data_IF_710995020416
#
_entry.id   IF_710995020416
#
_cell.length_a   1.000
_cell.length_b   1.000
_cell.length_c   1.000
_cell.angle_alpha   90.00
_cell.angle_beta   90.00
_cell.angle_gamma   90.00
#
_symmetry.space_group_name_H-M   'P 1'
#
loop_
_entity.id
_entity.type
_entity.pdbx_description
1 polymer ?
#
# COMPACT_ATOMS: atom_id res chain seq x y z
N UNK A 1 -21.76 -24.67 -6.92
CA UNK A 1 -20.41 -24.96 -6.60
C UNK A 1 -19.76 -23.47 -7.80
N UNK A 2 -19.50 -23.01 -6.80
CA UNK A 2 -18.50 -21.60 -6.93
C UNK A 2 -17.38 -22.64 -7.47
N UNK A 3 -16.76 -21.83 -8.58
CA UNK A 3 -15.09 -22.27 -8.58
C UNK A 3 -13.97 -21.94 -7.64
N UNK A 4 -13.51 -23.32 -6.90
CA UNK A 4 -12.20 -23.01 -6.03
C UNK A 4 -11.09 -22.66 -6.71
N UNK A 5 -10.80 -21.81 -7.14
CA UNK A 5 -9.70 -20.95 -7.75
C UNK A 5 -9.29 -19.69 -7.48
N UNK A 6 -9.84 -19.32 -5.89
CA UNK A 6 -8.81 -18.35 -5.41
C UNK A 6 -8.58 -17.66 -6.22
N UNK A 7 -8.52 -17.11 -7.25
CA UNK A 7 -7.97 -16.34 -8.57
C UNK A 7 -8.24 -14.75 -8.13
N UNK A 8 -9.68 -14.46 -7.69
CA UNK A 8 -9.78 -12.67 -7.66
C UNK A 8 -9.21 -12.44 -5.96
N UNK A 9 -8.75 -13.51 -5.27
CA UNK A 9 -8.37 -13.33 -3.74
C UNK A 9 -7.48 -12.46 -3.58
N UNK A 10 -6.17 -12.92 -4.26
CA UNK A 10 -4.96 -12.10 -4.45
C UNK A 10 -5.30 -10.72 -4.66
N UNK A 11 -5.98 -9.85 -5.81
CA UNK A 11 -6.42 -8.46 -6.44
C UNK A 11 -7.34 -7.75 -5.98
N UNK A 12 -8.15 -8.73 -4.71
CA UNK A 12 -9.33 -7.71 -3.86
C UNK A 12 -8.27 -7.24 -2.43
N UNK A 13 -8.53 -6.08 -2.91
CA UNK A 13 -7.58 -5.01 -1.24
C UNK A 13 -8.41 -5.28 0.39
N UNK A 14 -9.74 -5.49 -0.29
CA UNK A 14 -10.93 -6.09 0.26
C UNK A 14 -11.84 -6.97 1.21
N UNK A 15 -12.08 -7.21 2.00
CA UNK A 15 -12.30 -8.29 2.73
C UNK A 15 -13.92 -8.95 2.29
N UNK A 16 -13.98 -8.89 0.70
CA UNK A 16 -15.04 -8.87 -0.36
C UNK A 16 -15.46 -9.98 -0.73
N UNK A 17 -14.72 -11.30 -0.56
CA UNK A 17 -14.71 -12.57 -1.07
C UNK A 17 -14.56 -13.56 0.07
N UNK A 18 -15.34 -14.47 0.25
CA UNK A 18 -15.71 -15.49 1.62
C UNK A 18 -15.43 -17.24 1.02
N UNK A 19 -14.98 -17.74 1.62
CA UNK A 19 -14.92 -19.32 1.29
C UNK A 19 -16.51 -19.92 1.83
N UNK A 20 -17.65 -20.55 1.10
CA UNK A 20 -18.08 -20.70 1.37
C UNK A 20 -18.61 -21.33 3.07
N UNK A 21 -17.86 -22.33 3.21
CA UNK A 21 -17.21 -22.77 4.69
C UNK A 21 -17.21 -21.72 5.44
N UNK A 22 -16.83 -20.29 5.40
CA UNK A 22 -15.91 -19.19 6.01
C UNK A 22 -16.76 -18.23 5.90
N UNK A 23 -18.06 -18.11 5.58
CA UNK A 23 -18.65 -17.09 5.64
C UNK A 23 -19.17 -16.28 7.18
N UNK A 24 -19.36 -14.85 7.20
CA UNK A 24 -19.84 -14.26 8.09
C UNK A 24 -21.48 -14.57 7.74
N UNK A 25 -22.05 -15.14 9.70
CA UNK A 25 -23.38 -15.46 9.59
C UNK A 25 -24.44 -13.98 9.05
N UNK A 26 -23.91 -12.87 9.21
CA UNK A 26 -24.62 -11.79 8.37
C UNK A 26 -24.74 -12.09 7.03
N UNK A 27 -24.14 -12.72 6.56
CA UNK A 27 -23.85 -13.35 5.22
C UNK A 27 -24.59 -14.00 4.38
N UNK A 28 -24.86 -15.05 5.29
CA UNK A 28 -25.23 -16.78 5.12
C UNK A 28 -26.42 -16.77 4.42
N UNK A 29 -27.56 -15.73 4.21
CA UNK A 29 -28.49 -15.87 3.75
C UNK A 29 -28.23 -15.44 1.71
N UNK A 30 -27.18 -15.16 1.45
CA UNK A 30 -26.22 -15.01 0.38
C UNK A 30 -25.70 -16.53 -0.12
N UNK A 31 -25.68 -17.26 0.32
CA UNK A 31 -25.36 -18.47 0.08
C UNK A 31 -26.71 -18.97 -0.85
N UNK A 32 -27.91 -19.21 -0.15
CA UNK A 32 -28.90 -19.35 -0.78
C UNK A 32 -29.64 -18.43 -2.28
N UNK A 33 -29.28 -17.71 -1.75
CA UNK A 33 -29.81 -16.36 -2.93
C UNK A 33 -28.88 -16.91 -4.47
N UNK A 34 -27.39 -16.85 -3.97
CA UNK A 34 -26.42 -16.60 -5.36
C UNK A 34 -26.59 -18.64 -5.73
N UNK A 35 -27.19 -19.28 -4.97
CA UNK A 35 -27.14 -21.02 -5.22
C UNK A 35 -28.46 -20.31 -6.54
N UNK A 36 -29.89 -20.51 -6.03
CA UNK A 36 -30.81 -19.87 -6.89
C UNK A 36 -30.50 -19.43 -7.96
N UNK A 37 -29.73 -18.07 -8.04
CA UNK A 37 -29.70 -17.31 -8.74
C UNK A 37 -28.72 -18.04 -10.09
N UNK A 38 -28.00 -19.02 -9.66
CA UNK A 38 -26.91 -19.40 -10.57
C UNK A 38 -27.67 -20.81 -11.37
N UNK A 39 -28.23 -21.96 -10.57
CA UNK A 39 -28.87 -23.22 -10.72
C UNK A 39 -30.11 -22.88 -11.39
N UNK A 40 -30.94 -22.08 -10.62
CA UNK A 40 -32.70 -21.80 -11.52
C UNK A 40 -32.26 -20.96 -12.41
N UNK A 41 -33.44 -21.24 -13.76
CA UNK A 41 -33.67 -20.73 -14.68
C UNK A 41 -34.36 -19.11 -14.35
N UNK A 42 -33.18 -17.82 -14.63
CA UNK A 42 -33.79 -16.59 -14.34
C UNK A 42 -34.78 -16.27 -15.34
N UNK A 43 -35.48 -15.21 -14.93
CA UNK A 43 -36.40 -14.45 -15.82
C UNK A 43 -35.82 -13.81 -16.77
N UNK A 44 -36.57 -14.53 -18.16
CA UNK A 44 -36.00 -14.18 -19.75
C UNK A 44 -35.16 -15.07 -20.41
N UNK A 45 -34.50 -16.39 -19.72
CA UNK A 45 -33.74 -17.10 -19.94
C UNK A 45 -34.26 -18.12 -20.26
N UNK A 46 -33.83 -19.25 -21.10
CA UNK A 46 -34.28 -20.67 -21.71
C UNK A 46 -33.67 -21.45 -19.93
N UNK A 47 -32.22 -21.33 -19.94
CA UNK A 47 -31.99 -22.26 -18.95
C UNK A 47 -30.96 -21.41 -18.26
N UNK A 48 -30.54 -22.49 -16.99
CA UNK A 48 -30.15 -21.69 -15.97
C UNK A 48 -28.47 -21.00 -16.09
N UNK A 49 -27.90 -20.23 -15.83
CA UNK A 49 -26.23 -19.42 -16.26
C UNK A 49 -25.56 -20.59 -15.50
N UNK A 50 -25.72 -21.48 -14.71
CA UNK A 50 -24.32 -22.22 -14.34
C UNK A 50 -23.43 -21.93 -13.60
N UNK A 51 -22.07 -22.34 -14.29
CA UNK A 51 -20.99 -21.78 -13.81
C UNK A 51 -20.08 -21.23 -15.00
N UNK A 52 -20.25 -19.72 -15.28
CA UNK A 52 -20.12 -19.49 -16.67
C UNK A 52 -18.47 -19.08 -16.57
N UNK A 53 -17.75 -19.46 -15.35
CA UNK A 53 -16.29 -19.32 -15.68
C UNK A 53 -16.14 -17.71 -15.54
N UNK A 54 -16.65 -16.90 -15.37
CA UNK A 54 -16.33 -15.28 -15.45
C UNK A 54 -17.55 -14.33 -16.52
N UNK A 55 -17.69 -13.13 -15.66
CA UNK A 55 -18.83 -12.52 -15.86
C UNK A 55 -18.76 -11.99 -17.16
N UNK A 56 -17.67 -11.51 -18.19
CA UNK A 56 -17.58 -11.36 -19.20
C UNK A 56 -17.87 -11.87 -20.06
N UNK A 57 -18.10 -13.00 -20.37
CA UNK A 57 -18.74 -14.20 -21.11
C UNK A 57 -20.68 -13.94 -21.52
N UNK A 58 -21.17 -13.57 -19.89
CA UNK A 58 -22.31 -13.64 -19.81
C UNK A 58 -23.00 -12.05 -19.94
N UNK A 59 -22.37 -11.07 -19.98
CA UNK A 59 -22.76 -10.19 -20.10
C UNK A 59 -23.83 -9.19 -18.57
N UNK A 60 -24.48 -8.32 -18.83
CA UNK A 60 -25.74 -7.30 -18.53
C UNK A 60 -26.86 -8.59 -18.43
N UNK A 61 -27.19 -9.40 -17.30
CA UNK A 61 -28.74 -10.39 -17.19
C UNK A 61 -29.51 -9.37 -17.21
N UNK A 62 -29.61 -8.24 -16.35
CA UNK A 62 -30.95 -7.45 -16.40
C UNK A 62 -31.89 -7.89 -15.43
N UNK A 63 -31.36 -9.01 -14.45
CA UNK A 63 -31.96 -9.21 -13.55
C UNK A 63 -30.68 -9.45 -12.28
N UNK A 64 -31.54 -9.00 -11.03
CA UNK A 64 -30.93 -9.15 -9.92
C UNK A 64 -31.60 -10.51 -9.31
N UNK A 65 -30.67 -10.33 -7.89
CA UNK A 65 -30.98 -11.91 -7.12
C UNK A 65 -31.63 -11.05 -6.35
N UNK A 66 -32.99 -11.80 -5.56
CA UNK A 66 -34.13 -11.02 -4.33
C UNK A 66 -33.58 -10.53 -3.59
N UNK A 67 -32.34 -10.97 -2.98
CA UNK A 67 -31.94 -9.94 -1.51
C UNK A 67 -31.14 -8.87 -2.20
N UNK A 68 -30.56 -8.96 -3.18
CA UNK A 68 -29.78 -7.79 -4.12
C UNK A 68 -30.70 -7.21 -4.31
N UNK A 69 -31.84 -7.43 -4.67
CA UNK A 69 -32.90 -6.49 -5.56
C UNK A 69 -33.76 -5.94 -4.41
N UNK A 70 -33.85 -6.31 -3.41
CA UNK A 70 -34.24 -6.07 -2.22
C UNK A 70 -33.13 -4.63 -1.39
N UNK A 71 -31.62 -4.29 -1.65
CA UNK A 71 -31.51 -3.27 -1.03
C UNK A 71 -31.75 -1.94 -1.53
N UNK A 72 -31.77 -0.77 -0.87
CA UNK A 72 -31.97 0.01 -1.07
C UNK A 72 -30.85 0.51 -2.30
N UNK A 73 -31.07 1.22 -3.31
CA UNK A 73 -30.71 1.52 -4.00
C UNK A 73 -29.39 2.70 -3.74
N UNK A 74 -28.04 2.52 -3.90
CA UNK A 74 -26.97 3.46 -3.60
C UNK A 74 -27.18 4.87 -4.27
N UNK A 75 -26.91 6.17 -3.31
CA UNK A 75 -26.65 7.73 -4.06
C UNK A 75 -25.77 7.49 -4.79
N UNK A 76 -25.25 7.98 -6.22
CA UNK A 76 -24.42 8.01 -7.05
C UNK A 76 -23.57 8.76 -6.23
N UNK A 77 -23.88 9.92 -5.31
CA UNK A 77 -22.93 11.26 -5.12
C UNK A 77 -22.05 10.58 -3.74
N UNK A 78 -22.12 9.50 -3.29
CA UNK A 78 -21.52 9.22 -2.65
C UNK A 78 -20.46 7.98 -2.74
N UNK A 79 -19.24 7.90 -4.02
CA UNK A 79 -18.51 6.97 -3.75
C UNK A 79 -17.04 8.02 -3.13
N UNK A 80 -17.16 7.41 -1.86
CA UNK A 80 -15.87 7.53 -0.85
C UNK A 80 -15.54 6.50 -0.15
N UNK A 81 -14.43 5.91 -0.23
CA UNK A 81 -13.35 4.86 0.22
C UNK A 81 -14.34 3.74 1.30
N UNK A 82 -14.50 3.06 1.42
CA UNK A 82 -14.80 2.10 2.59
C UNK A 82 -14.11 1.85 3.86
N UNK A 83 -14.41 2.57 4.92
CA UNK A 83 -12.92 1.70 5.69
C UNK A 83 -12.80 0.67 6.14
N UNK A 84 -12.15 -0.51 5.90
CA UNK A 84 -11.75 -1.43 6.09
C UNK A 84 -11.45 -2.15 7.54
N UNK A 85 -12.40 -2.18 8.22
CA UNK A 85 -12.34 -3.00 9.67
C UNK A 85 -11.21 -4.41 9.56
N UNK A 86 -10.19 -4.39 10.16
CA UNK A 86 -9.15 -5.36 10.27
C UNK A 86 -9.91 -6.44 11.49
N UNK A 87 -10.04 -7.65 11.25
CA UNK A 87 -9.19 -9.15 11.53
C UNK A 87 -9.87 -10.53 11.34
N UNK A 88 -9.74 -11.61 10.52
CA UNK A 88 -8.13 -12.35 10.36
C UNK A 88 -7.88 -13.58 9.59
N UNK A 89 -7.25 -13.31 8.84
CA UNK A 89 -6.32 -12.68 8.37
C UNK A 89 -4.86 -13.37 7.37
N UNK A 90 -4.35 -12.39 6.53
CA UNK A 90 -3.08 -13.17 5.72
C UNK A 90 -2.02 -13.30 6.53
N UNK A 91 -1.70 -14.53 7.38
CA UNK A 91 -0.94 -14.92 7.99
C UNK A 91 -0.52 -16.56 7.70
N UNK A 92 -1.12 -17.30 7.30
CA UNK A 92 -1.34 -18.60 6.79
C UNK A 92 -0.20 -18.68 5.57
N UNK A 93 -0.94 -18.03 4.60
CA UNK A 93 -0.18 -17.93 3.10
C UNK A 93 1.15 -17.38 3.15
N UNK A 94 1.18 -16.41 3.97
CA UNK A 94 2.79 -15.51 4.33
C UNK A 94 3.56 -16.74 5.38
N UNK A 95 2.99 -17.38 5.50
CA UNK A 95 3.59 -18.89 6.65
C UNK A 95 4.02 -19.44 5.78
N UNK A 96 3.08 -20.13 4.76
CA UNK A 96 3.40 -21.11 4.30
C UNK A 96 4.92 -20.53 3.25
N UNK A 97 4.52 -19.74 2.48
CA UNK A 97 5.75 -19.02 2.00
C UNK A 97 6.95 -18.78 2.67
N UNK A 98 7.31 -18.38 3.63
CA UNK A 98 8.16 -18.44 4.61
C UNK A 98 8.61 -19.63 5.09
N UNK A 99 7.89 -20.84 5.15
CA UNK A 99 8.13 -22.13 5.50
C UNK A 99 9.05 -22.78 4.24
N UNK A 100 8.68 -22.64 2.95
CA UNK A 100 8.90 -23.00 1.77
C UNK A 100 10.45 -22.26 1.69
N UNK A 101 10.68 -20.79 1.78
CA UNK A 101 11.42 -19.99 1.71
C UNK A 101 12.91 -20.38 2.80
N UNK A 102 12.37 -20.86 3.88
CA UNK A 102 13.16 -21.67 5.29
C UNK A 102 14.07 -22.96 4.90
N UNK A 103 12.94 -23.91 3.93
CA UNK A 103 13.60 -25.10 3.60
C UNK A 103 14.85 -24.78 2.97
N UNK A 104 14.68 -23.89 1.29
CA UNK A 104 15.51 -23.42 0.59
C UNK A 104 16.66 -23.18 1.36
N UNK A 105 16.26 -22.12 2.20
CA UNK A 105 17.96 -21.73 2.97
C UNK A 105 18.53 -22.26 3.71
N UNK A 106 17.95 -23.14 4.09
CA UNK A 106 18.68 -24.00 5.50
C UNK A 106 19.42 -25.04 4.18
N UNK A 107 19.17 -25.70 2.79
CA UNK A 107 19.99 -26.71 2.28
C UNK A 107 21.15 -26.23 1.72
N UNK A 108 22.20 -26.94 1.28
CA UNK A 108 23.46 -26.22 0.67
C UNK A 108 23.02 -26.45 -0.77
N UNK A 109 22.16 -27.39 -1.24
CA UNK A 109 22.21 -27.46 -2.29
C UNK A 109 20.67 -27.49 -3.34
N UNK A 110 20.49 -26.60 -4.30
CA UNK A 110 19.07 -26.53 -4.92
C UNK A 110 18.34 -27.92 -4.35
N UNK A 111 16.80 -27.20 -4.53
CA UNK A 111 15.65 -28.52 -4.03
C UNK A 111 14.78 -28.49 -5.08
N UNK A 112 14.51 -29.88 -5.67
CA UNK A 112 13.32 -30.16 -6.36
C UNK A 112 11.95 -29.73 -5.53
N UNK A 113 10.58 -29.30 -6.42
CA UNK A 113 9.39 -29.28 -6.19
C UNK A 113 9.27 -30.41 -4.91
N UNK A 114 9.43 -31.77 -4.99
CA UNK A 114 9.17 -32.73 -4.80
C UNK A 114 9.89 -32.96 -3.47
N UNK A 115 11.05 -32.59 -3.29
CA UNK A 115 11.79 -32.40 -1.89
C UNK A 115 11.29 -31.51 -0.82
N UNK A 116 10.70 -30.46 -1.38
CA UNK A 116 10.29 -29.18 -0.53
C UNK A 116 8.78 -29.78 -0.20
N UNK A 117 8.26 -30.26 -0.74
CA UNK A 117 6.76 -30.85 -0.61
C UNK A 117 7.10 -31.86 0.23
N UNK A 118 7.68 -32.52 -0.02
CA UNK A 118 8.07 -33.63 0.71
C UNK A 118 8.32 -33.13 2.47
N UNK A 119 9.29 -32.60 3.01
CA UNK A 119 10.00 -31.74 3.68
C UNK A 119 8.70 -31.01 4.63
N UNK A 120 7.89 -30.32 3.84
CA UNK A 120 7.15 -29.78 4.19
C UNK A 120 5.26 -30.33 4.45
N UNK A 121 5.34 -31.58 4.08
CA UNK A 121 4.00 -32.52 4.38
C UNK A 121 3.00 -31.81 4.02
N UNK A 122 3.30 -30.88 2.60
CA UNK A 122 2.21 -30.11 1.67
C UNK A 122 2.36 -30.65 0.03
N UNK A 123 0.94 -30.79 -0.63
CA UNK A 123 0.93 -30.86 -2.31
C UNK A 123 2.10 -30.10 -3.07
N UNK A 124 2.22 -30.79 -3.71
CA UNK A 124 3.46 -30.07 -4.69
C UNK A 124 2.97 -28.61 -5.57
N UNK A 125 1.65 -28.92 -5.95
CA UNK A 125 1.56 -27.51 -6.66
C UNK A 125 0.85 -26.17 -5.70
N UNK A 126 1.17 -26.40 -4.19
CA UNK A 126 0.99 -25.32 -3.21
C UNK A 126 2.43 -25.14 -3.10
N UNK A 127 3.67 -25.79 -2.94
CA UNK A 127 5.00 -25.83 -3.27
C UNK A 127 5.56 -24.77 -4.36
N UNK A 128 4.66 -25.20 -5.12
CA UNK A 128 5.39 -24.66 -6.60
C UNK A 128 3.89 -22.81 -6.60
N UNK A 129 3.44 -22.75 -6.32
CA UNK A 129 2.30 -21.42 -6.14
C UNK A 129 3.24 -20.28 -5.29
N UNK A 130 4.19 -21.19 -4.60
CA UNK A 130 4.46 -19.98 -3.76
C UNK A 130 6.02 -19.83 -4.14
N UNK A 131 6.83 -20.88 -4.73
CA UNK A 131 8.24 -20.46 -5.86
C UNK A 131 7.63 -19.83 -6.82
N UNK A 132 6.98 -19.65 -7.26
CA UNK A 132 6.47 -18.27 -8.58
C UNK A 132 6.44 -17.34 -7.60
N UNK A 133 5.91 -17.40 -6.52
CA UNK A 133 6.04 -15.50 -6.12
C UNK A 133 7.52 -15.50 -5.42
N UNK A 134 7.85 -16.43 -4.43
CA UNK A 134 9.50 -16.02 -4.50
C UNK A 134 10.54 -16.06 -5.29
N UNK A 135 10.03 -16.92 -6.62
CA UNK A 135 11.22 -16.01 -7.73
C UNK A 135 10.95 -15.04 -8.39
N UNK A 136 9.53 -14.44 -8.62
CA UNK A 136 9.16 -12.96 -8.88
C UNK A 136 9.82 -11.44 -7.72
N UNK A 137 9.77 -12.11 -6.50
CA UNK A 137 10.38 -11.66 -5.89
C UNK A 137 12.10 -11.24 -5.29
N UNK A 138 12.71 -12.65 -6.25
CA UNK A 138 13.75 -12.45 -6.17
C UNK A 138 14.80 -12.92 -5.27
N UNK A 139 13.57 -14.05 -4.08
CA UNK A 139 14.27 -14.78 -2.52
C UNK A 139 15.06 -15.77 -3.16
N UNK A 140 13.96 -16.50 -4.24
CA UNK A 140 14.83 -17.64 -4.69
C UNK A 140 15.10 -17.63 -6.31
N UNK A 141 15.90 -18.60 -6.39
CA UNK A 141 16.14 -18.56 -7.97
C UNK A 141 15.98 -19.91 -8.75
N UNK A 142 15.60 -20.22 -9.81
CA UNK A 142 15.52 -21.27 -10.26
C UNK A 142 17.20 -22.06 -11.20
N UNK A 143 17.50 -23.28 -10.71
CA UNK A 143 18.75 -23.73 -11.16
C UNK A 143 18.62 -24.50 -12.08
N UNK A 144 19.21 -24.59 -13.17
CA UNK A 144 18.91 -25.19 -14.30
C UNK A 144 19.97 -26.48 -13.85
N UNK A 145 19.74 -28.11 -13.70
CA UNK A 145 20.97 -29.02 -13.09
C UNK A 145 21.88 -29.19 -14.26
N UNK A 146 23.09 -29.42 -14.03
CA UNK A 146 23.55 -30.17 -15.66
C UNK A 146 23.16 -31.30 -16.07
N UNK A 147 23.20 -30.88 -17.46
CA UNK A 147 22.73 -32.66 -18.17
C UNK A 147 22.76 -33.75 -17.78
N UNK A 148 22.39 -34.67 -17.52
CA UNK A 148 22.85 -36.14 -17.78
C UNK A 148 21.93 -36.84 -17.85
N UNK A 149 21.64 -37.73 -18.77
CA UNK A 149 20.60 -38.51 -19.02
C UNK A 149 19.33 -37.72 -19.92
N UNK A 150 18.74 -38.73 -20.99
CA UNK A 150 17.38 -38.36 -21.64
C UNK A 150 16.27 -38.42 -20.37
N UNK A 151 15.71 -37.66 -20.79
CA UNK A 151 14.26 -36.63 -19.88
C UNK A 151 14.51 -35.57 -19.72
N UNK A 152 12.88 -34.78 -19.53
CA UNK A 152 13.07 -33.28 -19.24
C UNK A 152 13.78 -33.17 -17.54
N UNK A 153 14.97 -32.23 -17.34
CA UNK A 153 15.44 -32.22 -15.92
C UNK A 153 14.36 -31.54 -15.06
N UNK A 154 14.63 -31.79 -13.95
CA UNK A 154 13.59 -31.33 -13.03
C UNK A 154 14.10 -30.38 -12.65
N UNK A 155 13.30 -28.91 -12.34
CA UNK A 155 13.44 -27.95 -12.27
C UNK A 155 13.87 -27.57 -10.30
N UNK A 156 15.16 -27.50 -10.28
CA UNK A 156 15.62 -27.20 -9.11
C UNK A 156 15.40 -25.73 -8.32
N UNK A 157 15.64 -25.17 -7.33
CA UNK A 157 15.21 -24.07 -6.62
C UNK A 157 16.45 -23.54 -5.62
N UNK A 158 17.06 -22.93 -5.46
CA UNK A 158 18.31 -22.37 -4.12
C UNK A 158 17.36 -20.99 -3.71
N UNK A 159 17.68 -20.78 -2.31
CA UNK A 159 17.16 -19.25 -1.92
C UNK A 159 18.78 -18.59 -2.83
N UNK A 160 18.39 -17.30 -2.45
CA UNK A 160 19.35 -16.43 -3.17
C UNK A 160 19.66 -16.11 -1.80
N UNK A 161 21.14 -16.20 -1.45
CA UNK A 161 21.97 -15.42 -0.20
C UNK A 161 22.06 -14.05 -0.37
N UNK A 162 20.95 -13.46 -0.16
CA UNK A 162 21.05 -12.08 0.20
C UNK A 162 19.71 -11.99 1.43
N UNK A 163 19.83 -10.57 2.21
CA UNK A 163 19.26 -10.46 2.97
C UNK A 163 17.82 -10.15 2.57
N UNK A 164 16.69 -10.24 3.31
CA UNK A 164 15.10 -10.89 3.02
C UNK A 164 14.04 -9.31 2.38
N UNK A 165 14.20 -9.02 1.09
CA UNK A 165 13.64 -7.98 0.40
C UNK A 165 11.99 -7.98 0.70
N UNK A 166 11.83 -9.08 1.44
CA UNK A 166 9.83 -9.64 1.25
C UNK A 166 10.06 -9.15 3.20
N UNK A 167 10.91 -9.18 3.89
CA UNK A 167 11.10 -9.15 5.17
C UNK A 167 10.47 -8.08 5.35
N UNK A 168 9.56 -8.43 6.76
CA UNK A 168 8.67 -7.04 7.79
C UNK A 168 9.54 -5.50 7.59
N UNK A 169 9.28 -4.69 7.43
CA UNK A 169 10.06 -3.28 7.35
C UNK A 169 9.89 -2.53 8.68
N UNK A 170 10.83 -1.76 9.54
CA UNK A 170 10.46 -1.36 11.12
C UNK A 170 11.00 -0.09 10.66
N UNK A 171 10.22 0.46 9.58
CA UNK A 171 10.85 1.77 9.09
C UNK A 171 10.56 2.87 10.55
N UNK A 172 9.44 3.09 11.05
CA UNK A 172 8.97 3.40 12.18
C UNK A 172 10.15 3.52 13.17
N UNK A 173 11.09 2.39 13.65
CA UNK A 173 11.97 2.25 14.78
C UNK A 173 12.99 2.85 14.45
N UNK A 174 13.47 3.19 12.70
CA UNK A 174 14.25 3.66 12.15
C UNK A 174 14.20 4.78 12.63
N UNK A 175 13.36 5.73 12.34
CA UNK A 175 12.80 6.86 12.20
C UNK A 175 12.86 7.25 13.82
N UNK A 176 12.32 6.78 14.58
CA UNK A 176 12.56 7.09 15.93
C UNK A 176 13.97 6.77 16.62
N UNK A 177 14.71 5.89 16.05
CA UNK A 177 16.49 5.86 16.39
C UNK A 177 16.71 7.12 16.03
N UNK A 178 16.68 7.27 14.35
CA UNK A 178 17.26 8.82 14.14
C UNK A 178 17.18 10.01 14.70
N UNK A 179 15.87 10.65 14.52
CA UNK A 179 15.10 11.39 15.12
C UNK A 179 15.45 11.39 16.51
N UNK A 180 15.84 10.81 17.48
CA UNK A 180 16.42 10.70 19.23
C UNK A 180 17.54 10.98 19.00
N UNK A 181 18.42 10.69 17.81
CA UNK A 181 19.84 10.62 17.50
C UNK A 181 19.99 12.34 17.28
N UNK A 182 19.54 12.95 16.74
CA UNK A 182 19.45 14.29 16.22
C UNK A 182 18.88 15.07 17.35
N UNK A 183 17.80 14.74 18.10
CA UNK A 183 17.31 15.60 19.34
C UNK A 183 17.86 15.63 20.34
N UNK A 184 19.56 14.46 20.74
CA UNK A 184 20.49 14.39 21.34
C UNK A 184 21.48 15.49 21.39
N UNK A 185 21.54 16.33 19.89
CA UNK A 185 22.52 17.24 19.66
C UNK A 185 22.17 18.64 20.33
N UNK A 186 22.90 19.55 20.45
CA UNK A 186 22.65 20.94 21.08
C UNK A 186 22.31 22.03 20.02
N UNK A 187 22.64 21.53 18.79
CA UNK A 187 21.65 22.49 17.68
C UNK A 187 20.97 21.11 16.63
N UNK A 188 20.35 20.62 17.56
CA UNK A 188 18.95 19.58 17.24
C UNK A 188 18.26 20.19 15.46
N UNK A 189 17.53 21.66 15.74
CA UNK A 189 16.74 22.03 15.14
C UNK A 189 16.86 22.58 14.04
N UNK A 190 18.68 23.31 13.87
CA UNK A 190 19.50 23.52 13.01
C UNK A 190 19.72 22.44 12.08
N UNK A 191 20.01 21.58 12.60
CA UNK A 191 20.61 20.05 12.03
C UNK A 191 19.24 19.21 11.23
N UNK A 192 18.08 19.75 11.72
CA UNK A 192 16.61 19.06 11.23
C UNK A 192 16.06 19.61 10.03
N UNK A 193 16.43 20.69 10.29
CA UNK A 193 16.02 22.06 9.14
C UNK A 193 17.00 21.89 7.75
N UNK A 194 18.48 21.92 8.41
CA UNK A 194 19.20 21.70 7.17
C UNK A 194 19.31 20.15 6.48
N UNK A 195 18.82 19.00 7.14
CA UNK A 195 18.37 17.79 6.56
C UNK A 195 17.31 17.78 5.82
N UNK A 196 16.13 18.31 6.24
CA UNK A 196 14.81 18.44 5.79
C UNK A 196 14.82 19.54 4.41
N UNK A 197 15.94 20.29 4.51
CA UNK A 197 16.03 21.73 3.30
C UNK A 197 17.20 20.72 2.23
N UNK A 198 18.05 20.16 2.74
CA UNK A 198 18.95 18.81 1.54
C UNK A 198 18.05 18.03 0.65
N UNK A 199 16.77 17.65 1.98
CA UNK A 199 16.04 16.48 1.26
C UNK A 199 15.13 17.34 -0.08
N UNK A 200 14.05 18.43 0.18
CA UNK A 200 13.31 19.27 -0.59
C UNK A 200 14.39 19.41 -1.80
N UNK A 201 15.52 19.84 -1.88
CA UNK A 201 16.46 19.99 -2.83
C UNK A 201 16.11 19.40 -4.03
N UNK A 202 15.79 17.84 -3.66
CA UNK A 202 15.81 16.81 -4.56
C UNK A 202 15.04 16.40 -5.25
N UNK A 203 13.54 17.44 -4.65
CA UNK A 203 12.47 17.17 -5.49
C UNK A 203 12.56 18.16 -7.14
N UNK A 204 11.78 17.16 -7.82
CA UNK A 204 11.53 17.81 -8.87
C UNK A 204 11.37 19.29 -9.10
N UNK A 205 11.60 20.22 -10.68
CA UNK A 205 11.36 21.61 -10.07
C UNK A 205 10.34 21.84 -11.79
N UNK A 206 9.34 22.36 -11.08
CA UNK A 206 7.86 22.96 -12.29
C UNK A 206 8.48 24.30 -12.59
N UNK A 207 8.71 24.61 -14.08
CA UNK A 207 9.12 25.73 -14.45
C UNK A 207 7.81 26.75 -13.55
N UNK A 208 8.49 27.47 -12.91
CA UNK A 208 7.46 28.68 -11.76
C UNK A 208 8.02 29.74 -12.49
N UNK A 209 6.51 30.39 -12.76
CA UNK A 209 6.77 32.29 -13.77
C UNK A 209 5.96 33.19 -12.42
N UNK A 210 5.37 32.92 -11.13
CA UNK A 210 4.85 33.45 -10.33
C UNK A 210 4.60 33.06 -8.75
N UNK A 211 4.49 33.98 -8.21
CA UNK A 211 4.22 34.11 -6.68
C UNK A 211 2.91 32.77 -6.46
N UNK A 212 1.98 33.15 -7.03
CA UNK A 212 1.14 32.38 -6.71
C UNK A 212 1.14 30.95 -7.59
N UNK A 213 1.66 30.90 -8.57
CA UNK A 213 2.54 29.32 -9.27
C UNK A 213 3.18 28.47 -8.22
N UNK A 214 3.81 29.32 -7.37
CA UNK A 214 4.73 28.75 -6.76
C UNK A 214 4.07 28.10 -5.28
N UNK A 215 3.12 28.77 -4.84
CA UNK A 215 2.47 28.69 -3.67
C UNK A 215 1.36 27.34 -4.12
N UNK A 216 1.02 27.12 -5.50
CA UNK A 216 -0.01 26.47 -6.00
C UNK A 216 0.94 24.96 -6.10
N UNK A 217 2.35 24.81 -6.81
CA UNK A 217 3.11 23.85 -6.82
C UNK A 217 3.59 23.23 -5.22
N UNK A 218 4.01 24.30 -4.44
CA UNK A 218 3.73 24.15 -3.20
C UNK A 218 2.73 23.08 -2.49
N UNK A 219 1.48 23.84 -2.84
CA UNK A 219 0.32 22.87 -1.70
C UNK A 219 0.45 21.33 -2.81
N UNK A 220 0.74 21.34 -3.88
CA UNK A 220 0.64 20.24 -4.79
C UNK A 220 1.65 19.04 -4.39
N UNK A 221 2.76 19.86 -4.10
CA UNK A 221 3.94 19.15 -3.82
C UNK A 221 3.32 18.17 -1.89
N UNK A 222 2.92 18.98 -1.22
CA UNK A 222 2.60 18.85 -0.10
C UNK A 222 1.15 17.87 0.33
N UNK A 223 0.11 17.67 -0.36
CA UNK A 223 -0.49 16.94 -0.83
C UNK A 223 -0.30 15.57 -1.37
N UNK A 224 0.57 15.91 -2.07
CA UNK A 224 1.13 14.30 -2.75
C UNK A 224 1.83 14.20 -1.73
N UNK A 225 2.42 14.51 -0.41
CA UNK A 225 3.05 13.80 0.23
C UNK A 225 2.26 13.64 1.61
N UNK A 226 0.90 13.72 1.38
CA UNK A 226 0.07 13.94 2.36
C UNK A 226 -0.53 14.87 3.40
N UNK A 227 -0.12 16.00 3.67
CA UNK A 227 -0.19 16.95 4.69
C UNK A 227 -1.20 17.25 4.20
N UNK A 228 -2.19 16.90 3.71
CA UNK A 228 -3.56 17.79 3.25
C UNK A 228 -3.73 19.38 3.46
N UNK A 229 -2.70 20.43 2.55
CA UNK A 229 -2.45 21.55 2.44
C UNK A 229 -4.10 22.48 2.11
N UNK A 230 -4.04 23.57 2.85
CA UNK A 230 -4.87 24.45 2.30
C UNK A 230 -4.72 26.03 2.59
N UNK A 231 -4.58 26.69 1.42
CA UNK A 231 -4.10 28.21 1.27
C UNK A 231 -5.15 28.83 2.39
N UNK A 232 -4.30 29.68 2.64
CA UNK A 232 -5.35 30.43 4.09
C UNK A 232 -4.17 31.92 3.86
N UNK A 233 -5.24 32.92 3.83
CA UNK A 233 -4.87 34.76 3.69
C UNK A 233 -5.49 34.73 5.28
N UNK A 234 -4.67 35.79 5.98
CA UNK A 234 -4.81 36.15 7.60
C UNK A 234 -4.12 37.32 7.40
N UNK A 235 -4.93 38.42 7.91
CA UNK A 235 -4.22 40.12 8.14
C UNK A 235 -3.46 40.27 6.69
N UNK A 236 -3.87 39.93 5.76
CA UNK A 236 -3.23 40.52 4.22
C UNK A 236 -1.64 39.64 4.20
N UNK A 237 -1.72 38.52 4.47
CA UNK A 237 -0.12 37.76 4.51
C UNK A 237 -0.84 36.59 3.76
N UNK A 238 -0.62 35.88 3.10
CA UNK A 238 -0.77 34.13 2.58
C UNK A 238 -0.06 33.21 3.60
N UNK A 239 -0.55 32.03 3.79
CA UNK A 239 -0.43 31.33 4.79
C UNK A 239 -0.99 30.06 4.01
N UNK A 240 0.06 28.73 4.31
CA UNK A 240 -0.49 26.93 4.23
C UNK A 240 -1.14 26.77 5.58
N UNK A 241 -2.29 26.16 5.36
CA UNK A 241 -2.54 25.04 6.49
C UNK A 241 -2.18 24.09 6.23
N UNK A 242 -2.21 22.98 7.35
CA UNK A 242 -1.67 21.49 6.84
C UNK A 242 -2.70 21.21 7.72
N UNK A 243 -3.71 19.84 7.35
CA UNK A 243 -4.62 19.44 8.05
C UNK A 243 -4.00 17.91 8.75
N UNK A 244 -3.12 17.11 7.95
CA UNK A 244 -2.67 16.14 8.47
C UNK A 244 -1.09 16.13 8.36
N UNK A 245 -0.52 14.94 9.69
CA UNK A 245 0.76 15.19 9.60
C UNK A 245 1.01 14.02 9.52
N UNK A 246 1.84 13.82 8.20
CA UNK A 246 2.69 12.15 8.03
C UNK A 246 3.39 12.03 8.60
N UNK A 247 3.67 12.68 9.72
CA UNK A 247 4.73 12.59 11.00
C UNK A 247 3.99 12.54 12.06
N UNK A 248 2.86 12.33 12.47
CA UNK A 248 2.13 12.52 13.65
C UNK A 248 2.54 12.36 14.92
N UNK A 249 2.93 10.81 14.89
CA UNK A 249 3.29 10.04 16.16
C UNK A 249 4.26 10.91 16.47
N UNK A 250 5.77 10.66 15.92
CA UNK A 250 6.85 11.43 15.91
C UNK A 250 7.00 12.86 16.13
N UNK A 251 5.93 13.61 15.43
CA UNK A 251 5.99 15.36 15.89
C UNK A 251 5.26 15.16 17.32
N UNK A 252 4.18 14.41 17.88
CA UNK A 252 3.53 14.60 19.33
C UNK A 252 5.11 14.61 20.08
N UNK A 253 5.64 13.40 20.27
CA UNK A 253 7.38 13.46 20.94
C UNK A 253 7.99 14.64 20.87
N UNK A 254 8.66 14.59 19.05
CA UNK A 254 9.62 15.21 18.86
C UNK A 254 9.44 16.11 17.82
N UNK A 255 8.21 17.27 18.36
CA UNK A 255 8.20 18.31 17.39
C UNK A 255 9.53 19.37 17.13
N UNK A 256 10.46 19.42 17.95
CA UNK A 256 11.79 20.09 18.10
C UNK A 256 12.88 19.43 17.42
N UNK A 257 12.24 18.50 16.31
CA UNK A 257 13.41 17.68 15.11
C UNK A 257 12.41 17.59 13.94
N UNK A 258 11.26 17.14 14.28
CA UNK A 258 10.07 16.60 13.37
C UNK A 258 9.84 18.28 12.63
N UNK A 259 9.45 18.82 12.96
CA UNK A 259 8.69 20.67 12.23
C UNK A 259 9.65 21.21 12.15
N UNK A 260 11.31 21.38 12.30
CA UNK A 260 12.49 21.88 11.46
C UNK A 260 12.76 21.10 10.34
N UNK A 261 12.49 19.71 10.01
CA UNK A 261 12.66 18.78 8.95
C UNK A 261 11.60 19.34 8.18
N UNK A 262 10.07 19.20 8.21
CA UNK A 262 9.35 19.36 7.67
C UNK A 262 9.20 21.27 6.91
N UNK A 263 9.68 22.63 8.08
CA UNK A 263 9.94 23.60 7.52
C UNK A 263 11.33 23.79 6.66
N UNK A 264 12.69 22.61 6.68
CA UNK A 264 13.62 23.07 6.03
C UNK A 264 13.37 22.11 4.58
N UNK A 265 12.31 21.02 4.43
CA UNK A 265 11.82 20.39 3.34
C UNK A 265 11.27 21.41 2.19
N UNK A 266 9.95 22.49 2.57
CA UNK A 266 9.36 23.52 2.32
C UNK A 266 10.64 24.54 1.33
N UNK A 267 11.48 24.70 2.47
CA UNK A 267 12.30 26.04 2.04
C UNK A 267 13.05 25.44 0.55
N UNK A 268 13.47 24.27 1.03
CA UNK A 268 14.14 23.57 -0.01
C UNK A 268 14.03 23.34 -1.65
N UNK A 269 12.32 22.85 -1.47
CA UNK A 269 11.66 22.84 -2.74
C UNK A 269 11.64 23.93 -3.35
N UNK A 270 11.27 25.14 -2.60
CA UNK A 270 10.95 26.43 -3.07
C UNK A 270 12.56 27.37 -3.47
N UNK A 271 13.43 26.79 -2.70
CA UNK A 271 14.72 27.16 -3.72
C UNK A 271 15.46 27.02 -4.83
N UNK A 272 15.36 25.26 -4.84
CA UNK A 272 15.29 24.66 -5.99
C UNK A 272 14.27 25.14 -7.26
N UNK A 273 13.10 25.84 -6.89
CA UNK A 273 12.54 26.10 -7.54
C UNK A 273 12.56 27.93 -7.92
N UNK A 274 13.47 28.21 -7.48
CA UNK A 274 14.00 29.46 -7.96
C UNK A 274 12.52 30.41 -7.15
N UNK A 275 11.92 30.35 -6.07
CA UNK A 275 10.50 30.77 -6.20
C UNK A 275 10.95 32.14 -5.49
N UNK A 276 9.95 32.84 -5.92
CA UNK A 276 9.91 34.37 -5.30
C UNK A 276 9.49 34.56 -3.92
N UNK A 277 9.15 33.64 -3.35
CA UNK A 277 8.75 33.35 -1.72
C UNK A 277 9.34 32.03 -1.03
N UNK A 278 9.12 31.97 0.21
CA UNK A 278 9.85 31.57 1.01
C UNK A 278 8.80 30.70 2.14
N UNK A 279 8.90 29.53 2.90
CA UNK A 279 8.58 30.01 4.45
C UNK A 279 9.29 30.68 5.14
N UNK A 280 8.50 31.38 6.12
CA UNK A 280 9.69 32.55 6.71
C UNK A 280 9.45 31.06 8.42
N UNK A 281 8.04 30.80 8.72
CA UNK A 281 8.26 29.66 9.61
C UNK A 281 7.45 29.11 10.11
N UNK A 282 7.17 27.51 10.68
CA UNK A 282 5.84 26.65 10.64
C UNK A 282 5.73 26.66 12.24
N UNK A 283 4.45 27.50 12.49
CA UNK A 283 3.87 26.47 13.52
C UNK A 283 2.95 25.65 13.74
N UNK A 284 3.67 24.81 14.74
CA UNK A 284 2.87 23.22 14.65
C UNK A 284 1.66 22.91 15.78
N UNK A 285 0.46 22.33 15.40
CA UNK A 285 -0.66 22.28 16.27
C UNK A 285 -1.26 24.05 16.47
N UNK A 286 -1.57 24.89 15.96
CA UNK A 286 -2.04 25.83 16.30
C UNK A 286 -3.79 25.83 16.70
N UNK A 287 -3.94 24.29 15.95
CA UNK A 287 -5.44 24.08 16.18
C UNK A 287 -4.95 22.30 16.64
N UNK A 288 -5.75 21.65 17.56
CA UNK A 288 -5.67 20.08 17.13
C UNK A 288 -5.14 19.24 15.78
N UNK A 289 -5.82 20.30 14.93
CA UNK A 289 -5.76 19.31 13.63
C UNK A 289 -5.26 20.66 12.46
N UNK A 290 -4.37 20.89 12.67
CA UNK A 290 -3.62 22.33 12.28
C UNK A 290 -2.08 22.59 12.34
N UNK A 291 -1.73 22.61 11.59
CA UNK A 291 -0.14 23.36 11.52
C UNK A 291 -0.20 24.46 10.65
N UNK A 292 0.43 25.98 10.95
CA UNK A 292 0.37 27.10 9.64
C UNK A 292 1.94 27.20 9.12
N UNK A 293 1.79 27.36 7.93
CA UNK A 293 3.00 27.80 7.04
C UNK A 293 2.78 28.92 6.99
N UNK A 294 3.88 30.16 7.27
CA UNK A 294 3.54 31.50 7.14
C UNK A 294 4.91 31.77 5.91
N UNK A 295 4.10 32.59 5.02
CA UNK A 295 4.99 32.61 3.68
C UNK A 295 5.52 34.10 3.56
N UNK A 296 6.65 34.19 3.26
CA UNK A 296 6.83 35.37 3.07
C UNK A 296 7.90 35.82 1.23
N UNK A 297 7.61 36.79 1.16
CA UNK A 297 8.26 37.00 -0.28
C UNK A 297 9.79 37.12 -0.43
N UNK A 298 10.35 37.00 -0.88
CA UNK A 298 12.35 36.92 -1.17
C UNK A 298 12.06 38.14 -1.52
N UNK A 299 13.20 39.05 -0.73
CA UNK A 299 13.42 40.32 -1.38
C UNK A 299 14.49 40.23 -2.69
N UNK A 300 14.25 40.56 -4.08
CA UNK A 300 14.99 40.50 -5.29
C UNK A 300 16.27 41.44 -4.74
#
# INVERSE_FOLDING_TARGET
MMMDCDACEPVCPVEAIHHEDHLPDDLHPHLADNEAFCNETLPGRDAPLGSPRGAAKVGPLGVDAPLVASRPKADKSRRGAVPVSEKAGPGEDAGRRRAVLRVLRASPNPLSILNIAEELGVHPNTVRFHLESLVRDGQVQQVQPARRGPGRPPLMFAAVRQMDRGGTRHYRLLAEILTNGIAAEEDSSGRALAAGREWGKRLEAPPVTSVADSIDHLVDLLDGLGFAPERREAEGKTQVGLRHCPFLELAETRSTVVCPVHLGLMRGALETWAAPVTVERLEAFVEPDLCLAHLQGVPA
#
